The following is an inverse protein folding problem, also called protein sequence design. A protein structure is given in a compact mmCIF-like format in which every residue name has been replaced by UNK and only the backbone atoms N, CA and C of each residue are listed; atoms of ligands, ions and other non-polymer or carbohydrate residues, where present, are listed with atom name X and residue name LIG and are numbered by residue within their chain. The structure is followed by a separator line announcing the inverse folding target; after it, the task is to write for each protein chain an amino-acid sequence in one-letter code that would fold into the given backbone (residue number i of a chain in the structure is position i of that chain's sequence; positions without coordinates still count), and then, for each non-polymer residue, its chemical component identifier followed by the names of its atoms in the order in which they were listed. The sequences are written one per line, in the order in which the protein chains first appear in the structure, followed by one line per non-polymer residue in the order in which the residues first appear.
data_IF_794028340293
#
_entry.id   IF_794028340293
#
_cell.length_a   1.000
_cell.length_b   1.000
_cell.length_c   1.000
_cell.angle_alpha   90.00
_cell.angle_beta   90.00
_cell.angle_gamma   90.00
#
_symmetry.space_group_name_H-M   'P 1'
#
loop_
_entity.id
_entity.type
_entity.pdbx_description
1 polymer ?
#
# COMPACT_ATOMS: atom_id res chain seq x y z
N UNK A 1 -3.00 -8.58 -3.11
CA UNK A 1 -2.15 -9.76 -4.09
C UNK A 1 -2.62 -8.57 -5.87
N UNK A 2 -1.64 -7.70 -6.14
CA UNK A 2 -1.83 -6.81 -7.50
C UNK A 2 -0.96 -7.44 -8.24
N UNK A 3 -1.36 -7.93 -9.56
CA UNK A 3 -1.41 -8.30 -10.65
C UNK A 3 -1.27 -7.35 -11.79
N UNK A 4 -0.44 -6.39 -12.29
CA UNK A 4 -1.03 -5.36 -13.20
C UNK A 4 -0.39 -5.74 -14.75
N UNK A 5 -0.89 -6.10 -15.99
CA UNK A 5 -0.09 -6.37 -17.24
C UNK A 5 -1.32 -5.36 -18.50
N UNK A 6 -0.41 -3.91 -18.47
CA UNK A 6 -1.20 -3.20 -19.22
C UNK A 6 -0.88 -3.63 -20.60
N UNK A 7 -1.74 -3.73 -21.74
CA UNK A 7 -1.35 -3.80 -23.40
C UNK A 7 -1.40 -2.49 -23.86
N UNK A 8 -1.44 -1.35 -23.51
CA UNK A 8 -1.31 -0.62 -24.33
C UNK A 8 -0.49 0.40 -23.74
N UNK A 9 0.87 0.72 -24.02
CA UNK A 9 1.92 1.70 -23.83
C UNK A 9 2.75 1.11 -22.78
N UNK A 10 4.02 0.79 -22.97
CA UNK A 10 5.33 0.29 -22.50
C UNK A 10 4.61 0.06 -20.86
N UNK A 11 5.21 -1.37 -21.06
CA UNK A 11 4.81 -2.40 -19.83
C UNK A 11 5.81 -1.62 -18.64
N UNK A 12 5.27 -1.21 -17.57
CA UNK A 12 6.49 -0.79 -16.40
C UNK A 12 5.58 -1.59 -15.29
N UNK A 13 5.84 -3.20 -15.34
CA UNK A 13 6.70 -3.70 -14.39
C UNK A 13 6.32 -5.20 -15.05
N UNK A 14 7.46 -5.70 -14.48
CA UNK A 14 7.71 -7.48 -14.50
C UNK A 14 7.98 -8.14 -13.06
N UNK A 15 7.34 -7.12 -11.86
CA UNK A 15 7.49 -7.41 -10.74
C UNK A 15 6.13 -7.51 -9.63
N UNK A 16 5.85 -8.23 -8.65
CA UNK A 16 5.25 -8.96 -7.84
C UNK A 16 5.65 -7.89 -6.46
N UNK A 17 4.99 -7.34 -6.52
CA UNK A 17 5.19 -6.21 -5.09
C UNK A 17 4.14 -6.95 -3.76
N UNK A 18 4.52 -7.27 -2.57
CA UNK A 18 3.86 -7.20 -1.67
C UNK A 18 4.38 -6.82 0.01
N UNK A 19 3.46 -5.47 0.22
CA UNK A 19 3.51 -4.91 1.73
C UNK A 19 3.35 -6.34 2.94
N UNK A 20 3.97 -6.50 3.69
CA UNK A 20 3.78 -6.92 5.13
C UNK A 20 3.86 -5.54 5.90
N UNK A 21 2.98 -5.77 6.84
CA UNK A 21 2.23 -4.72 8.23
C UNK A 21 3.85 -5.38 9.28
N UNK A 22 3.91 -6.40 9.51
CA UNK A 22 4.94 -6.30 10.44
C UNK A 22 6.10 -5.93 10.54
N UNK A 23 6.88 -5.20 10.94
CA UNK A 23 8.44 -4.60 10.14
C UNK A 23 7.87 -3.51 8.82
N UNK A 24 7.06 -3.13 8.73
CA UNK A 24 6.94 -2.71 7.18
C UNK A 24 8.01 -2.78 6.06
N UNK A 25 7.60 -4.04 5.55
CA UNK A 25 8.55 -4.80 4.77
C UNK A 25 7.86 -4.47 3.74
N UNK A 26 8.62 -3.97 2.45
CA UNK A 26 7.93 -4.49 1.03
C UNK A 26 9.19 -5.46 0.04
N UNK A 27 8.08 -6.24 -0.10
CA UNK A 27 9.10 -7.89 -0.80
C UNK A 27 8.93 -6.82 -2.11
N UNK A 28 9.53 -7.73 -3.46
CA UNK A 28 9.44 -7.09 -4.80
C UNK A 28 9.78 -8.35 -5.12
N UNK A 29 8.93 -9.66 -6.07
CA UNK A 29 10.07 -10.54 -7.20
C UNK A 29 9.60 -10.23 -8.19
N UNK A 30 10.81 -10.88 -9.04
CA UNK A 30 10.37 -11.08 -10.37
C UNK A 30 8.86 -11.81 -10.37
N UNK A 31 8.36 -11.21 -11.48
CA UNK A 31 6.94 -11.74 -11.68
C UNK A 31 7.10 -13.47 -12.39
N UNK A 32 7.91 -13.44 -13.54
CA UNK A 32 8.29 -14.35 -14.50
C UNK A 32 8.71 -15.45 -13.68
N UNK A 33 9.33 -15.43 -12.60
CA UNK A 33 10.53 -16.11 -11.82
C UNK A 33 9.57 -16.43 -10.81
N UNK A 34 8.58 -15.67 -9.95
CA UNK A 34 7.65 -16.03 -9.65
C UNK A 34 6.08 -16.96 -10.08
N UNK A 35 6.05 -16.99 -11.07
CA UNK A 35 4.98 -17.54 -12.00
C UNK A 35 5.85 -19.41 -11.74
N UNK A 36 6.95 -19.08 -12.49
CA UNK A 36 7.52 -20.41 -12.29
C UNK A 36 7.67 -21.43 -11.12
N UNK A 37 7.80 -20.71 -10.22
CA UNK A 37 7.39 -21.07 -8.61
C UNK A 37 6.48 -21.52 -8.23
N UNK A 38 5.23 -20.59 -8.56
CA UNK A 38 4.03 -21.64 -8.76
C UNK A 38 3.55 -22.70 -9.53
N UNK A 39 4.17 -22.87 -10.53
CA UNK A 39 3.93 -23.65 -11.72
C UNK A 39 4.88 -24.95 -11.14
N UNK A 40 5.86 -25.18 -10.45
CA UNK A 40 7.10 -26.03 -9.35
C UNK A 40 8.40 -26.18 -9.98
N UNK A 41 8.39 -25.12 -11.56
CA UNK A 41 9.46 -25.07 -12.41
C UNK A 41 10.26 -24.41 -11.81
N UNK A 42 10.29 -23.69 -11.11
CA UNK A 42 12.26 -23.00 -10.35
C UNK A 42 11.56 -23.42 -8.67
N UNK A 43 12.53 -23.56 -7.95
CA UNK A 43 12.72 -23.30 -6.28
C UNK A 43 12.12 -21.74 -6.13
N UNK A 44 11.24 -21.13 -4.91
CA UNK A 44 11.36 -20.20 -4.73
C UNK A 44 12.28 -18.96 -4.80
N UNK A 45 12.00 -17.76 -5.44
CA UNK A 45 12.56 -16.79 -5.88
C UNK A 45 12.74 -15.89 -4.87
N UNK A 46 14.20 -15.34 -4.66
CA UNK A 46 14.42 -14.65 -3.73
C UNK A 46 13.89 -13.20 -4.02
N UNK A 47 13.19 -12.19 -3.06
CA UNK A 47 12.91 -11.43 -3.34
C UNK A 47 13.86 -10.25 -2.88
N UNK A 48 13.70 -8.83 -3.85
CA UNK A 48 14.60 -7.95 -2.82
C UNK A 48 13.34 -7.51 -1.89
N UNK A 49 14.16 -7.23 -0.72
CA UNK A 49 13.11 -6.30 0.71
C UNK A 49 13.64 -5.13 0.90
N UNK A 50 12.72 -3.89 1.02
CA UNK A 50 12.73 -2.86 1.18
C UNK A 50 11.93 -2.70 2.65
N UNK A 51 12.70 -2.27 4.02
CA UNK A 51 12.40 -1.89 4.96
C UNK A 51 12.25 -0.09 5.56
N UNK A 52 10.81 -0.07 5.65
CA UNK A 52 10.57 1.43 6.08
C UNK A 52 10.39 1.58 7.47
N UNK A 53 10.56 2.48 7.82
CA UNK A 53 10.12 3.15 9.24
C UNK A 53 9.15 4.24 8.81
N UNK A 54 7.54 4.17 8.94
CA UNK A 54 6.09 5.05 8.90
C UNK A 54 6.05 5.62 10.38
N UNK A 55 5.29 6.72 9.72
CA UNK A 55 5.57 7.59 11.15
C UNK A 55 4.69 7.03 12.15
N UNK A 56 4.63 7.64 13.52
CA UNK A 56 4.02 7.50 14.06
C UNK A 56 3.23 7.98 15.02
N UNK A 57 1.79 7.55 15.46
CA UNK A 57 0.73 8.23 15.95
C UNK A 57 0.82 7.89 17.32
N UNK A 58 0.89 8.95 18.30
CA UNK A 58 1.02 8.39 19.96
C UNK A 58 2.00 7.90 20.31
N UNK A 59 3.35 8.16 19.46
CA UNK A 59 4.47 7.25 19.47
C UNK A 59 4.13 5.54 19.21
N UNK A 60 3.15 4.97 18.48
CA UNK A 60 3.25 3.89 17.86
C UNK A 60 2.97 4.01 16.20
N UNK A 61 4.33 3.01 15.88
CA UNK A 61 4.68 3.15 14.44
C UNK A 61 3.38 2.71 13.55
N UNK A 62 3.02 3.45 12.95
CA UNK A 62 1.93 2.42 11.52
C UNK A 62 2.30 1.31 11.16
N UNK A 63 1.50 0.53 10.75
CA UNK A 63 1.85 -0.51 9.84
C UNK A 63 0.81 -0.12 8.16
N UNK A 64 1.54 -0.99 7.14
CA UNK A 64 1.29 -0.73 5.99
C UNK A 64 -0.32 -1.63 5.98
N UNK A 65 -1.06 -1.47 5.53
CA UNK A 65 -2.38 -2.21 5.40
C UNK A 65 -2.78 -2.04 3.93
N UNK A 66 -2.67 -1.33 3.07
CA UNK A 66 -3.16 -1.57 1.51
C UNK A 66 -2.11 -0.56 0.78
N UNK A 67 -2.20 -0.86 -0.37
CA UNK A 67 -1.59 -0.65 -1.49
C UNK A 67 -2.13 -0.75 -2.84
N UNK A 68 -1.98 0.17 -3.93
CA UNK A 68 -2.13 0.41 -5.33
C UNK A 68 -1.33 0.71 -6.15
N UNK A 69 -1.11 1.07 -7.68
CA UNK A 69 -0.59 1.82 -8.50
C UNK A 69 -1.03 3.10 -8.69
N UNK A 70 0.04 4.10 -8.92
CA UNK A 70 -0.70 5.37 -9.88
C UNK A 70 0.79 5.18 -11.23
N UNK A 71 0.07 4.53 -12.10
CA UNK A 71 0.81 4.56 -13.04
C UNK A 71 1.52 5.57 -14.34
N UNK A 72 0.40 7.11 -14.20
CA UNK A 72 0.52 7.64 -14.73
C UNK A 72 1.63 8.70 -14.34
N UNK A 73 1.67 8.90 -13.05
CA UNK A 73 2.32 9.46 -12.08
C UNK A 73 4.25 8.78 -11.46
N UNK A 74 3.81 7.34 -12.13
CA UNK A 74 4.77 6.14 -11.69
C UNK A 74 5.01 5.89 -9.96
N UNK A 75 4.19 5.83 -9.52
CA UNK A 75 4.02 5.89 -8.12
C UNK A 75 3.26 4.42 -7.75
N UNK A 76 3.30 3.94 -5.78
CA UNK A 76 3.08 3.23 -5.68
C UNK A 76 1.87 4.57 -4.55
N UNK A 77 0.61 4.23 -4.62
CA UNK A 77 -0.28 4.54 -3.48
C UNK A 77 -0.10 3.76 -2.09
N UNK A 78 -0.07 3.98 -1.08
CA UNK A 78 -0.28 3.49 0.52
C UNK A 78 -0.82 3.77 1.20
N UNK A 79 -2.04 2.60 1.94
CA UNK A 79 -2.59 2.88 3.36
C UNK A 79 -1.62 2.04 4.32
N UNK A 80 -1.58 3.47 5.63
CA UNK A 80 -0.94 2.72 6.80
C UNK A 80 -1.95 2.81 8.02
N UNK A 81 -2.46 2.26 8.83
CA UNK A 81 -3.10 2.07 9.88
C UNK A 81 -2.31 1.86 11.34
N UNK A 82 -2.73 2.79 12.09
CA UNK A 82 -1.88 2.72 13.51
C UNK A 82 -2.63 1.86 14.52
N UNK A 83 -2.60 0.45 15.09
CA UNK A 83 -3.49 0.33 16.17
C UNK A 83 -2.87 -0.01 17.47
N UNK A 84 -3.63 0.57 18.54
CA UNK A 84 -2.72 0.53 20.13
C UNK A 84 -3.18 -1.04 20.77
N UNK A 85 -2.14 -2.03 20.17
CA UNK A 85 -2.12 -3.22 20.38
C UNK A 85 -0.85 -3.69 20.86
N UNK A 86 -0.95 -4.46 21.63
CA UNK A 86 0.46 -5.39 21.95
C UNK A 86 0.50 -6.38 21.52
N UNK A 87 -0.11 -7.06 20.52
CA UNK A 87 0.10 -8.57 19.99
C UNK A 87 -0.98 -8.45 18.64
N UNK A 88 -0.54 -9.26 17.46
CA UNK A 88 -1.32 -9.02 15.76
C UNK A 88 -2.20 -9.86 16.04
N UNK A 89 -3.18 -10.25 16.83
CA UNK A 89 -4.17 -10.81 16.93
C UNK A 89 -5.72 -10.12 17.96
N UNK A 90 -5.35 -9.24 19.07
CA UNK A 90 -6.23 -8.40 19.26
C UNK A 90 -6.51 -6.93 18.31
N UNK A 91 -7.93 -6.75 18.34
CA UNK A 91 -7.73 -5.61 17.77
C UNK A 91 -7.71 -4.57 18.67
N UNK A 92 -6.80 -3.46 18.66
CA UNK A 92 -6.27 -2.68 19.63
C UNK A 92 -7.12 -0.86 19.16
N UNK A 93 -6.85 -0.23 19.88
CA UNK A 93 -7.49 1.08 19.69
C UNK A 93 -6.89 1.19 18.44
N UNK A 94 -7.90 1.84 17.40
CA UNK A 94 -7.49 2.51 15.55
C UNK A 94 -6.86 4.00 16.61
N UNK A 95 -5.89 4.51 16.11
CA UNK A 95 -5.18 5.48 16.41
C UNK A 95 -5.26 6.36 15.53
N UNK A 96 -4.90 6.15 14.34
CA UNK A 96 -5.66 6.65 12.43
C UNK A 96 -5.33 5.62 11.44
N UNK A 97 -5.05 6.88 10.41
CA UNK A 97 -4.56 6.23 9.20
C UNK A 97 -4.22 7.50 8.58
N UNK A 98 -2.54 7.15 7.77
CA UNK A 98 -2.53 7.97 7.02
C UNK A 98 -2.13 7.50 5.24
N UNK A 99 -2.07 8.60 4.39
CA UNK A 99 -2.19 7.43 3.02
C UNK A 99 -0.99 8.31 2.47
N UNK A 100 0.20 7.40 2.15
CA UNK A 100 1.83 7.92 1.14
C UNK A 100 1.48 7.42 -0.49
N UNK A 101 2.70 7.84 -0.82
CA UNK A 101 3.25 7.44 -1.66
C UNK A 101 4.85 6.97 -2.02
N UNK A 102 5.35 6.18 -2.55
CA UNK A 102 6.41 5.54 -2.80
C UNK A 102 6.80 5.64 -4.23
N UNK A 103 7.52 6.14 -5.02
CA UNK A 103 8.43 6.41 -6.21
C UNK A 103 9.07 4.90 -6.81
N UNK A 104 8.39 4.54 -8.32
CA UNK A 104 8.32 3.58 -9.28
C UNK A 104 10.05 3.68 -9.80
N UNK A 105 10.92 3.37 -9.58
CA UNK A 105 12.41 2.96 -10.25
C UNK A 105 12.06 1.84 -11.45
N UNK A 106 13.14 2.31 -12.00
CA UNK A 106 13.09 1.35 -13.46
C UNK A 106 13.26 -0.52 -12.67
N UNK A 107 14.03 -0.34 -11.88
CA UNK A 107 14.31 -1.61 -11.51
C UNK A 107 13.57 -1.84 -9.92
N UNK A 108 13.03 -1.29 -9.43
CA UNK A 108 12.77 -1.14 -7.73
C UNK A 108 11.66 0.21 -7.45
N UNK A 109 11.78 0.23 -5.93
CA UNK A 109 11.09 1.27 -6.07
C UNK A 109 11.89 2.23 -4.69
N UNK A 110 11.39 3.23 -4.96
CA UNK A 110 12.33 3.91 -3.70
C UNK A 110 12.29 3.64 -2.13
N UNK A 111 13.21 4.25 -1.46
CA UNK A 111 14.01 4.06 -0.16
C UNK A 111 12.96 5.16 0.52
N UNK A 112 12.38 6.17 0.02
CA UNK A 112 11.61 7.51 0.78
C UNK A 112 10.24 7.60 -0.18
N UNK A 113 9.64 8.32 1.06
CA UNK A 113 8.24 7.83 0.70
C UNK A 113 7.21 9.46 1.08
N UNK A 114 5.97 9.95 0.52
CA UNK A 114 5.73 11.09 1.55
C UNK A 114 4.47 10.70 1.96
N UNK A 115 3.68 11.40 2.59
CA UNK A 115 2.48 11.12 3.42
C UNK A 115 1.87 12.23 3.74
N UNK A 116 0.56 11.61 4.12
CA UNK A 116 -0.25 13.11 4.83
C UNK A 116 -1.13 11.74 5.98
N UNK A 117 -1.52 12.57 6.96
CA UNK A 117 -2.19 11.67 7.53
C UNK A 117 -4.37 11.97 6.61
N UNK A 118 -4.79 11.24 6.88
CA UNK A 118 -6.46 10.72 6.06
C UNK A 118 -7.31 11.46 7.59
N UNK A 119 -7.60 12.66 7.31
CA UNK A 119 -8.48 13.34 8.11
C UNK A 119 -9.41 12.74 8.70
N UNK A 120 -9.95 12.71 10.26
CA UNK A 120 -11.07 11.77 10.75
C UNK A 120 -11.59 13.27 11.31
N UNK A 121 -13.27 12.50 11.83
CA UNK A 121 -13.98 13.17 12.49
C UNK A 121 -14.05 12.98 13.88
N UNK A 122 -14.60 12.70 14.53
CA UNK A 122 -14.80 12.66 15.87
C UNK A 122 -14.19 10.66 15.99
N UNK A 123 -14.44 9.77 15.09
CA UNK A 123 -14.35 8.53 14.91
C UNK A 123 -13.04 8.31 14.08
N UNK A 124 -12.03 7.69 14.87
CA UNK A 124 -10.53 7.58 13.85
C UNK A 124 -11.35 6.28 12.51
N UNK A 125 -10.83 6.39 11.65
CA UNK A 125 -11.12 5.38 10.21
C UNK A 125 -9.64 4.32 10.67
N UNK A 126 -9.30 3.05 10.80
CA UNK A 126 -8.98 2.00 10.41
C UNK A 126 -9.31 1.73 8.57
N UNK A 127 -8.53 2.18 7.71
CA UNK A 127 -7.81 2.24 6.33
C UNK A 127 -6.93 0.85 6.19
N UNK A 128 -8.13 -0.06 5.60
CA UNK A 128 -6.93 -0.86 5.36
C UNK A 128 -7.13 -1.17 3.17
N UNK A 129 -7.58 -0.64 2.80
CA UNK A 129 -7.16 -0.39 1.43
C UNK A 129 -7.42 0.90 0.65
N UNK A 130 -7.21 0.89 -0.29
CA UNK A 130 -6.84 2.09 -1.21
C UNK A 130 -7.18 1.21 -2.75
N UNK A 131 -8.04 1.94 -3.82
CA UNK A 131 -7.93 1.67 -5.30
C UNK A 131 -7.92 2.89 -5.77
N UNK A 132 -7.37 3.01 -7.06
CA UNK A 132 -7.60 4.29 -7.94
C UNK A 132 -8.83 4.32 -9.14
N UNK A 133 -9.33 5.36 -8.61
CA UNK A 133 -10.73 5.46 -9.25
C UNK A 133 -10.30 5.69 -11.24
N UNK A 134 -9.65 7.08 -11.20
CA UNK A 134 -9.18 7.91 -11.67
C UNK A 134 -7.65 8.48 -11.24
N UNK A 135 -7.11 8.94 -12.47
CA UNK A 135 -5.63 8.95 -12.12
C UNK A 135 -5.34 10.54 -13.59
N UNK A 136 -5.23 11.53 -13.34
CA UNK A 136 -4.35 12.51 -13.82
C UNK A 136 -3.57 12.95 -13.65
N UNK A 137 -2.37 13.05 -14.48
CA UNK A 137 -1.27 13.24 -14.10
C UNK A 137 -0.87 14.73 -13.91
N UNK A 138 -1.73 15.63 -14.14
CA UNK A 138 -1.14 16.97 -13.70
C UNK A 138 -1.82 17.50 -12.28
N UNK A 139 -3.06 16.94 -12.18
CA UNK A 139 -4.16 17.07 -11.26
C UNK A 139 -4.25 16.39 -9.89
N UNK A 140 -3.77 15.20 -9.95
CA UNK A 140 -3.92 14.31 -9.01
C UNK A 140 -4.90 12.77 -9.11
N UNK A 141 -4.93 12.18 -8.20
CA UNK A 141 -6.07 10.87 -8.40
C UNK A 141 -7.06 11.00 -7.26
N UNK A 142 -8.56 10.51 -8.02
CA UNK A 142 -9.65 10.28 -7.41
C UNK A 142 -9.32 8.55 -6.75
N UNK A 143 -9.17 8.24 -5.50
CA UNK A 143 -9.86 7.18 -4.72
C UNK A 143 -10.63 6.92 -4.27
N UNK A 144 -10.35 5.55 -4.05
CA UNK A 144 -11.60 4.82 -2.77
C UNK A 144 -10.66 4.04 -2.06
N UNK A 145 -11.25 4.51 -1.18
CA UNK A 145 -11.04 4.09 0.81
C UNK A 145 -11.38 2.88 1.08
N UNK A 146 -11.33 2.26 1.62
CA UNK A 146 -11.95 1.28 2.75
C UNK A 146 -11.70 0.64 4.24
N UNK A 147 -12.74 1.33 4.63
CA UNK A 147 -12.37 0.92 6.23
C UNK A 147 -12.67 -0.21 6.97
N UNK A 148 -12.30 -0.81 7.88
CA UNK A 148 -12.75 -1.54 8.64
C UNK A 148 -12.98 -1.09 9.98
N UNK A 149 -14.27 -1.62 10.75
CA UNK A 149 -14.38 -1.18 12.03
C UNK A 149 -14.13 -2.36 12.90
N UNK A 150 -14.04 -3.40 12.59
CA UNK A 150 -13.34 -4.77 13.70
C UNK A 150 -15.11 -5.23 14.31
N UNK A 151 -16.08 -4.63 13.61
CA UNK A 151 -17.55 -4.87 14.00
C UNK A 151 -18.30 -5.52 13.05
N UNK A 152 -17.62 -6.04 11.84
CA UNK A 152 -17.87 -6.01 10.68
C UNK A 152 -18.96 -5.27 9.29
N UNK A 153 -18.83 -3.85 9.76
CA UNK A 153 -19.14 -2.95 8.86
C UNK A 153 -17.51 -2.34 8.10
N UNK A 154 -17.99 -2.04 6.60
CA UNK A 154 -16.82 -1.14 6.27
C UNK A 154 -17.20 0.25 5.76
N UNK A 155 -16.71 0.97 5.67
CA UNK A 155 -16.86 2.58 5.51
C UNK A 155 -16.27 3.25 3.81
N UNK A 156 -16.83 3.41 3.05
CA UNK A 156 -16.41 3.68 1.87
C UNK A 156 -16.13 5.15 2.20
N UNK A 157 -14.77 5.69 1.70
CA UNK A 157 -14.16 6.73 1.64
C UNK A 157 -13.62 7.00 0.23
N UNK A 158 -14.55 8.30 -0.28
CA UNK A 158 -13.80 9.09 -1.87
C UNK A 158 -12.97 10.35 -0.91
N UNK A 159 -11.91 10.05 -1.99
CA UNK A 159 -10.95 11.49 -1.51
C UNK A 159 -10.07 11.79 -2.63
N UNK A 160 -9.88 12.65 -3.21
CA UNK A 160 -8.75 13.02 -3.73
C UNK A 160 -7.41 13.61 -3.40
N UNK A 161 -6.63 12.57 -4.02
CA UNK A 161 -4.76 13.17 -3.83
C UNK A 161 -4.44 13.99 -5.07
N UNK A 162 -3.97 15.32 -4.43
CA UNK A 162 -3.12 16.20 -4.97
C UNK A 162 -1.85 16.36 -5.09
N UNK A 163 -1.52 16.76 -6.17
CA UNK A 163 0.19 16.65 -6.63
C UNK A 163 0.70 17.64 -6.62
#
# INVERSE_FOLDING_TARGET
MYIWKDTSRKIYSCFLIHFNRKKNVIFQFDYKKFLQYIKGELAFPEPKCYSFTLPEINGIEAGFSGASVLPKASKIIFTASVEDTDNAYDDGEILGSMIGTIDLLDAGISDTFEYCLIPHGEEKLKIESVTVDSEDSNEGANLILISDDDKGNSTLVKCKLVW
#
